data_IF_245033281173
#
_entry.id   IF_245033281173
#
_cell.length_a   1.000
_cell.length_b   1.000
_cell.length_c   1.000
_cell.angle_alpha   90.00
_cell.angle_beta   90.00
_cell.angle_gamma   90.00
#
_symmetry.space_group_name_H-M   'P 1'
#
loop_
_entity.id
_entity.type
_entity.pdbx_description
1 polymer ?
#
# COMPACT_ATOMS: atom_id res chain seq x y z
N UNK A 1 -3.95 -28.75 9.92
CA UNK A 1 -3.76 -27.26 9.59
C UNK A 1 -4.60 -26.34 10.36
N UNK A 2 -4.51 -25.20 11.07
CA UNK A 2 -5.32 -24.50 11.74
C UNK A 2 -6.20 -23.22 10.68
N UNK A 3 -6.89 -23.50 10.62
CA UNK A 3 -7.75 -22.42 9.49
C UNK A 3 -7.81 -21.31 10.61
N UNK A 4 -7.18 -19.78 9.73
CA UNK A 4 -7.59 -18.93 10.94
C UNK A 4 -8.73 -18.56 10.62
N UNK A 5 -9.60 -18.65 11.57
CA UNK A 5 -11.02 -17.87 11.55
C UNK A 5 -11.13 -16.57 11.01
N UNK A 6 -12.01 -16.20 10.17
CA UNK A 6 -12.58 -14.83 9.29
C UNK A 6 -12.03 -14.76 7.75
N UNK A 7 -10.79 -15.92 7.24
CA UNK A 7 -10.17 -15.46 6.02
C UNK A 7 -11.03 -15.42 5.15
N UNK A 8 -11.98 -14.90 4.24
CA UNK A 8 -12.52 -14.88 3.04
C UNK A 8 -11.56 -15.12 1.75
N UNK A 9 -11.86 -15.77 1.13
CA UNK A 9 -11.15 -15.93 -0.21
C UNK A 9 -12.38 -14.90 -1.08
N UNK A 10 -11.92 -13.94 -1.20
CA UNK A 10 -12.71 -13.52 -2.82
C UNK A 10 -12.28 -13.67 -3.69
N UNK A 11 -12.78 -14.23 -5.12
CA UNK A 11 -12.29 -14.98 -6.45
C UNK A 11 -12.51 -14.09 -7.12
N UNK A 12 -13.17 -13.43 -7.04
CA UNK A 12 -13.86 -11.49 -7.98
C UNK A 12 -13.13 -10.22 -7.29
N UNK A 13 -11.82 -10.62 -6.69
CA UNK A 13 -11.65 -9.56 -5.95
C UNK A 13 -9.69 -9.14 -7.04
N UNK A 14 -9.72 -7.62 -7.18
CA UNK A 14 -8.68 -6.98 -7.60
C UNK A 14 -8.36 -6.56 -6.63
N UNK A 15 -6.93 -7.25 -6.06
CA UNK A 15 -6.29 -7.17 -4.71
C UNK A 15 -5.07 -6.83 -5.22
N UNK A 16 -3.84 -5.47 -4.16
CA UNK A 16 -2.83 -5.08 -4.32
C UNK A 16 -3.00 -4.36 -5.44
N UNK A 17 -3.33 -3.51 -5.61
CA UNK A 17 -3.62 -2.32 -6.81
C UNK A 17 -3.10 -1.13 -5.74
N UNK A 18 -2.00 -0.24 -6.92
CA UNK A 18 -1.20 0.60 -6.50
C UNK A 18 -1.89 2.00 -7.64
N UNK A 19 -1.39 3.05 -7.03
CA UNK A 19 -1.64 4.00 -7.66
C UNK A 19 -0.40 4.70 -8.38
N UNK A 20 -1.16 5.96 -8.96
CA UNK A 20 0.41 7.04 -9.16
C UNK A 20 1.33 7.33 -8.26
N UNK A 21 0.95 7.50 -7.26
CA UNK A 21 1.77 8.01 -6.04
C UNK A 21 2.75 7.10 -5.51
N UNK A 22 2.66 6.16 -6.01
CA UNK A 22 3.98 5.30 -5.69
C UNK A 22 4.91 5.68 -6.71
N UNK A 23 5.05 6.30 -7.85
CA UNK A 23 5.77 6.55 -8.64
C UNK A 23 6.42 5.58 -9.91
N UNK A 24 5.71 3.76 -9.70
CA UNK A 24 5.91 2.99 -10.59
C UNK A 24 4.56 2.30 -11.07
N UNK A 25 3.66 2.77 -10.64
CA UNK A 25 2.33 2.32 -11.49
C UNK A 25 1.79 3.71 -12.83
N UNK A 26 0.77 3.27 -13.51
CA UNK A 26 -0.06 3.66 -13.85
C UNK A 26 -0.35 5.43 -13.68
N UNK A 27 -0.12 6.04 -14.71
CA UNK A 27 -0.30 7.50 -14.44
C UNK A 27 -1.79 7.93 -14.37
N UNK A 28 -2.70 6.95 -14.37
CA UNK A 28 -3.90 6.79 -14.59
C UNK A 28 -4.55 7.07 -13.06
N UNK A 29 -5.65 7.60 -12.88
CA UNK A 29 -6.19 8.09 -11.77
C UNK A 29 -6.56 6.83 -11.03
N UNK A 30 -7.01 6.85 -10.20
CA UNK A 30 -7.64 5.81 -9.24
C UNK A 30 -8.91 5.31 -9.63
N UNK A 31 -9.38 6.35 -10.22
CA UNK A 31 -11.24 5.84 -10.20
C UNK A 31 -11.30 4.99 -11.90
N UNK A 32 -10.17 5.05 -12.66
CA UNK A 32 -9.70 4.12 -13.87
C UNK A 32 -10.21 2.83 -13.24
N UNK A 33 -8.88 2.46 -12.53
CA UNK A 33 -9.00 1.18 -11.73
C UNK A 33 -10.17 0.34 -11.19
N UNK A 34 -10.96 1.52 -10.62
CA UNK A 34 -12.88 1.23 -10.24
C UNK A 34 -13.09 0.86 -10.99
N UNK A 35 -13.25 1.88 -12.19
CA UNK A 35 -14.53 1.07 -13.84
C UNK A 35 -13.95 0.19 -14.46
N UNK A 36 -12.82 0.43 -13.82
CA UNK A 36 -12.15 -1.49 -15.11
C UNK A 36 -12.70 -2.39 -14.05
N UNK A 37 -12.62 -2.59 -12.58
CA UNK A 37 -12.71 -3.66 -11.88
C UNK A 37 -14.41 -3.87 -12.12
N UNK A 38 -15.34 -2.81 -12.19
CA UNK A 38 -16.48 -2.61 -12.22
C UNK A 38 -17.06 -3.33 -13.61
N UNK A 39 -16.41 -3.15 -14.88
CA UNK A 39 -16.43 -3.89 -16.22
C UNK A 39 -16.09 -4.98 -16.11
N UNK A 40 -15.46 -5.56 -15.52
CA UNK A 40 -14.97 -6.98 -14.94
C UNK A 40 -15.79 -7.97 -14.16
N UNK A 41 -17.21 -7.21 -13.49
CA UNK A 41 -17.57 -7.79 -12.39
C UNK A 41 -17.00 -7.99 -11.31
N UNK A 42 -15.76 -7.72 -11.30
CA UNK A 42 -15.31 -7.45 -9.69
C UNK A 42 -16.60 -7.15 -8.78
N UNK A 43 -16.36 -7.86 -7.66
CA UNK A 43 -16.90 -7.25 -6.15
C UNK A 43 -16.20 -7.04 -5.47
N UNK A 44 -15.00 -6.41 -5.27
CA UNK A 44 -13.87 -5.66 -4.78
C UNK A 44 -12.41 -5.10 -5.33
N UNK A 45 -12.31 -4.46 -4.91
CA UNK A 45 -10.83 -3.94 -5.55
C UNK A 45 -10.24 -3.15 -4.21
N UNK A 46 -8.74 -3.49 -3.79
CA UNK A 46 -8.12 -3.52 -2.64
C UNK A 46 -6.99 -2.84 -3.61
N UNK A 47 -7.19 -1.04 -2.45
CA UNK A 47 -6.03 -0.26 -2.84
C UNK A 47 -4.82 -0.44 -2.03
N UNK A 48 -3.81 -0.92 -2.26
CA UNK A 48 -2.28 -1.08 -0.79
C UNK A 48 -1.39 -0.25 -1.81
N UNK A 49 -1.43 1.14 -2.08
CA UNK A 49 0.12 1.87 -2.33
C UNK A 49 1.45 2.01 -1.33
N UNK A 50 2.20 1.85 -1.63
CA UNK A 50 3.23 1.41 -1.09
C UNK A 50 3.50 3.15 0.13
N UNK A 51 2.92 2.36 1.61
CA UNK A 51 2.86 3.72 2.58
C UNK A 51 3.87 4.99 3.00
N UNK A 52 3.47 5.47 3.28
CA UNK A 52 4.63 6.52 3.53
C UNK A 52 5.27 6.66 5.04
N UNK A 53 6.30 6.86 5.38
CA UNK A 53 6.82 6.94 6.72
C UNK A 53 7.19 8.36 6.71
N UNK A 54 7.08 8.92 8.07
CA UNK A 54 7.32 10.46 8.58
C UNK A 54 9.00 10.72 8.42
N UNK A 55 9.05 11.97 8.03
CA UNK A 55 10.29 12.70 7.36
C UNK A 55 10.78 12.02 5.73
N UNK A 56 9.90 10.94 5.08
CA UNK A 56 10.34 10.81 3.89
C UNK A 56 11.38 9.55 3.61
N UNK A 57 11.97 9.03 4.54
CA UNK A 57 13.55 8.05 4.52
C UNK A 57 13.65 7.68 3.46
N UNK A 58 12.65 7.24 2.11
CA UNK A 58 12.36 5.88 1.13
C UNK A 58 11.70 6.41 -0.13
N UNK A 59 12.51 6.10 -0.94
CA UNK A 59 12.11 6.09 -2.00
C UNK A 59 10.96 5.18 -3.16
N UNK A 60 10.30 5.53 -4.34
CA UNK A 60 9.48 4.61 -4.50
C UNK A 60 8.18 4.35 -3.96
N UNK A 61 7.93 5.45 -3.34
CA UNK A 61 6.61 5.31 -2.84
C UNK A 61 5.94 7.05 -2.92
N UNK A 62 4.62 7.01 -1.75
CA UNK A 62 3.95 8.07 -1.72
C UNK A 62 4.70 9.10 -0.79
N UNK A 63 4.74 10.12 -0.66
CA UNK A 63 5.30 11.03 0.58
C UNK A 63 4.48 10.97 1.84
N UNK A 64 4.74 11.38 2.73
CA UNK A 64 3.61 10.96 4.17
C UNK A 64 2.80 12.79 3.69
N UNK A 65 2.90 13.74 3.35
CA UNK A 65 2.06 14.76 2.95
C UNK A 65 1.54 14.69 1.89
N UNK A 66 1.27 13.19 1.02
CA UNK A 66 0.21 13.05 0.06
C UNK A 66 -0.88 12.01 1.03
N UNK A 67 -0.55 11.36 2.10
CA UNK A 67 -1.43 10.56 3.20
C UNK A 67 -2.63 10.41 2.83
N UNK A 68 -3.01 11.85 3.25
CA UNK A 68 -4.20 12.44 3.64
C UNK A 68 -5.02 12.43 2.37
N UNK A 69 -4.63 12.88 1.39
CA UNK A 69 -5.03 12.91 0.29
C UNK A 69 -5.46 12.02 -0.61
N UNK A 70 -4.67 10.57 -0.05
CA UNK A 70 -4.83 9.64 -0.98
C UNK A 70 -5.42 9.07 -0.06
N UNK A 71 -6.18 8.82 1.21
CA UNK A 71 -7.11 8.69 1.89
C UNK A 71 -8.63 8.96 1.68
N UNK A 72 -8.42 10.62 1.26
CA UNK A 72 -9.76 11.15 0.77
C UNK A 72 -10.06 11.24 -0.22
N UNK A 73 -9.23 10.69 -1.55
CA UNK A 73 -9.62 10.53 -2.64
C UNK A 73 -10.51 8.76 -2.48
N UNK A 74 -10.20 8.30 -2.06
CA UNK A 74 -10.35 6.51 -2.00
C UNK A 74 -11.08 6.64 -1.22
N UNK A 75 -11.74 7.21 0.21
CA UNK A 75 -12.87 7.27 0.44
C UNK A 75 -14.22 7.75 -0.22
N UNK A 76 -13.72 9.04 -1.18
CA UNK A 76 -14.44 10.15 -2.32
C UNK A 76 -14.78 8.68 -3.27
N UNK A 77 -14.26 8.09 -3.58
CA UNK A 77 -14.08 6.65 -4.70
C UNK A 77 -15.46 6.08 -4.30
N UNK A 78 -15.15 5.29 -2.80
CA UNK A 78 -15.95 4.25 -2.06
C UNK A 78 -17.26 4.77 -1.97
N UNK A 79 -17.85 5.91 -1.65
CA UNK A 79 -18.66 6.44 -1.41
C UNK A 79 -19.72 6.73 -2.97
N UNK A 80 -19.03 7.04 -4.50
CA UNK A 80 -19.41 7.11 -5.39
C UNK A 80 -20.11 5.74 -6.01
N UNK A 81 -19.20 4.42 -5.48
CA UNK A 81 -19.58 3.11 -5.79
C UNK A 81 -19.74 2.54 -5.15
N UNK A 82 -20.47 2.77 -3.52
CA UNK A 82 -20.94 1.89 -2.66
C UNK A 82 -21.78 0.53 -2.75
N UNK A 83 -22.98 1.18 -4.57
CA UNK A 83 -23.57 -0.19 -4.68
C UNK A 83 -23.05 -0.68 -6.14
N UNK A 84 -22.15 -0.79 -6.46
CA UNK A 84 -21.75 -1.03 -7.51
C UNK A 84 -20.73 -2.19 -7.17
N UNK A 85 -19.40 -1.56 -6.22
CA UNK A 85 -17.81 -2.41 -5.84
C UNK A 85 -17.61 -1.88 -4.73
N UNK A 86 -17.19 -3.33 -3.85
CA UNK A 86 -17.05 -2.88 -2.60
C UNK A 86 -15.10 -2.26 -3.10
N UNK A 87 -14.46 -0.98 -2.18
CA UNK A 87 -13.42 -0.39 -2.10
C UNK A 87 -12.81 -0.39 -0.67
N UNK A 88 -12.10 -1.55 -0.54
CA UNK A 88 -11.13 -1.56 0.19
C UNK A 88 -9.80 -0.66 0.37
N UNK A 89 -9.14 -0.14 1.18
CA UNK A 89 -8.26 1.05 1.41
C UNK A 89 -7.40 0.47 2.40
N UNK A 90 -6.19 0.08 1.95
CA UNK A 90 -4.96 -0.02 2.47
C UNK A 90 -3.81 0.58 2.04
N UNK A 91 -2.39 0.24 2.55
CA UNK A 91 -1.25 0.08 2.48
C UNK A 91 -0.07 -0.94 2.46
N UNK A 92 0.64 -0.73 1.44
CA UNK A 92 1.34 -1.60 2.00
C UNK A 92 2.84 -1.43 2.39
N UNK A 93 3.08 -1.93 3.40
CA UNK A 93 4.02 -0.96 4.52
C UNK A 93 5.28 -2.13 4.48
N UNK A 94 6.39 -1.62 5.11
CA UNK A 94 7.33 -2.35 6.03
C UNK A 94 7.50 -2.33 7.09
N UNK A 95 7.99 -3.51 7.95
CA UNK A 95 8.00 -3.41 9.77
C UNK A 95 9.79 -3.26 9.98
N UNK A 96 9.56 -1.84 10.55
CA UNK A 96 10.05 -0.67 10.98
C UNK A 96 10.28 -0.92 12.70
N UNK A 97 10.83 -1.85 13.77
CA UNK A 97 10.15 -1.28 15.22
C UNK A 97 10.30 -0.52 15.46
N UNK A 98 11.19 0.73 15.13
CA UNK A 98 10.77 2.46 15.39
C UNK A 98 9.83 3.39 15.13
N UNK A 99 8.84 2.58 14.02
CA UNK A 99 7.38 2.70 13.61
C UNK A 99 6.50 2.81 14.20
N UNK A 100 7.06 1.73 15.19
CA UNK A 100 5.31 1.26 15.86
C UNK A 100 4.16 1.84 16.11
N UNK A 101 4.41 3.04 16.81
CA UNK A 101 3.25 4.23 17.29
C UNK A 101 2.97 4.99 15.95
N UNK A 102 3.39 4.34 15.00
CA UNK A 102 2.93 5.14 13.34
C UNK A 102 2.24 4.20 12.84
N UNK A 103 2.61 2.77 13.12
CA UNK A 103 1.63 1.53 12.27
C UNK A 103 0.34 1.94 13.37
N UNK A 104 0.37 1.71 14.83
CA UNK A 104 -0.78 1.91 15.48
C UNK A 104 -1.95 3.15 14.93
N UNK A 105 -1.29 3.95 14.12
CA UNK A 105 -2.34 5.26 13.85
C UNK A 105 -2.35 4.56 12.31
N UNK A 106 -1.80 3.83 11.65
CA UNK A 106 -2.41 3.71 10.39
C UNK A 106 -3.38 2.60 10.82
N UNK A 107 -2.90 1.92 11.52
CA UNK A 107 -4.31 0.67 11.52
C UNK A 107 -5.31 1.22 11.82
N UNK A 108 -5.70 2.53 12.64
CA UNK A 108 -6.93 3.25 13.21
C UNK A 108 -7.18 4.00 11.72
N UNK A 109 -6.26 4.22 10.57
CA UNK A 109 -7.17 5.00 9.55
C UNK A 109 -7.46 4.06 8.27
N UNK A 110 -6.97 3.12 8.37
CA UNK A 110 -7.01 2.05 6.66
C UNK A 110 -7.88 0.53 7.42
N UNK A 111 -8.34 0.05 6.01
CA UNK A 111 -9.18 -0.92 6.10
C UNK A 111 -7.87 -1.92 6.65
N UNK A 112 -6.79 -1.90 6.15
CA UNK A 112 -5.86 -2.84 6.26
C UNK A 112 -4.32 -2.50 6.10
N UNK A 113 -3.20 -2.73 6.75
CA UNK A 113 -1.94 -2.90 6.18
C UNK A 113 -1.19 -4.23 5.87
N UNK A 114 -0.64 -3.91 4.52
CA UNK A 114 -0.18 -5.41 3.54
C UNK A 114 1.62 -5.34 4.45
N UNK A 115 1.82 -6.36 4.69
CA UNK A 115 3.35 -6.30 5.14
C UNK A 115 3.90 -6.70 3.28
N UNK A 116 4.95 -5.49 2.86
CA UNK A 116 5.86 -5.95 1.99
C UNK A 116 6.82 -5.50 2.88
N UNK A 117 7.60 -6.20 2.99
CA UNK A 117 9.48 -5.83 3.43
C UNK A 117 9.76 -5.76 2.00
N UNK A 118 10.11 -4.71 1.66
CA UNK A 118 11.47 -4.03 0.72
C UNK A 118 12.85 -3.22 1.91
N UNK A 119 12.26 -2.97 2.66
CA UNK A 119 13.21 -2.14 3.40
C UNK A 119 13.77 -2.88 4.42
N UNK A 120 15.27 -3.15 4.87
CA UNK A 120 15.51 -4.07 6.32
C UNK A 120 16.56 -3.02 6.87
N UNK A 121 16.53 -3.04 8.16
CA UNK A 121 17.82 -2.29 8.96
C UNK A 121 18.84 -2.76 8.89
N UNK A 122 20.48 -2.37 8.83
CA UNK A 122 21.24 -3.10 8.70
C UNK A 122 22.24 -3.08 9.83
N UNK A 123 22.60 -3.45 10.36
CA UNK A 123 23.93 -3.05 11.75
C UNK A 123 24.55 -1.88 11.79
N UNK A 124 24.80 -1.52 10.82
CA UNK A 124 25.59 0.25 10.46
C UNK A 124 24.19 1.37 10.42
N UNK A 125 23.38 0.82 10.52
CA UNK A 125 21.73 1.71 10.33
C UNK A 125 21.60 2.06 9.63
N UNK A 126 22.27 1.81 7.99
CA UNK A 126 21.62 1.68 6.94
C UNK A 126 20.12 0.87 6.56
N UNK A 127 19.60 1.36 5.48
CA UNK A 127 18.47 0.28 4.90
C UNK A 127 18.87 -0.24 3.92
N UNK A 128 18.23 -1.49 3.72
CA UNK A 128 18.74 -2.13 2.46
C UNK A 128 18.97 -2.01 0.82
N UNK A 129 17.28 -0.84 0.53
CA UNK A 129 17.48 -0.28 -0.73
C UNK A 129 18.81 0.83 -0.72
N UNK A 130 18.77 1.58 -0.04
CA UNK A 130 19.61 2.48 0.04
C UNK A 130 21.16 2.07 -0.50
N UNK A 131 21.53 0.76 -0.78
CA UNK A 131 22.49 -0.01 -1.57
C UNK A 131 22.37 0.72 -2.82
N UNK A 132 22.72 1.04 -3.40
CA UNK A 132 23.52 1.24 -5.35
C UNK A 132 24.00 0.12 -4.91
N UNK A 133 23.48 0.01 -7.12
CA UNK A 133 24.54 -1.37 -7.37
C UNK A 133 26.03 -1.64 -7.11
N UNK A 134 26.43 -0.28 -6.95
CA UNK A 134 27.84 0.23 -6.86
C UNK A 134 28.57 -0.60 -4.80
N UNK A 135 27.41 -0.58 -3.94
CA UNK A 135 27.80 -0.76 -2.59
C UNK A 135 27.66 -2.17 -2.92
N UNK A 136 26.77 -3.05 -3.40
CA UNK A 136 26.68 -4.93 -3.74
C UNK A 136 28.11 -5.05 -3.88
N UNK A 137 28.63 -4.42 -5.29
CA UNK A 137 30.12 -4.79 -5.52
C UNK A 137 31.11 -5.23 -4.54
N UNK A 138 30.61 -4.34 -3.40
CA UNK A 138 31.69 -3.70 -2.77
C UNK A 138 31.92 -5.05 -1.59
N UNK A 139 31.04 -5.87 -1.60
CA UNK A 139 30.47 -6.97 -0.52
C UNK A 139 30.65 -8.13 -1.09
N UNK A 140 30.80 -8.75 -2.59
CA UNK A 140 31.18 -10.01 -2.81
C UNK A 140 32.58 -9.97 -2.75
#
# INVERSE_FOLDING_TARGET
MNRIPGAKIFIDEAFHIHTVRCGHASADPAEIYVQAACRLGLKRITFTDHGPFPGNPFSGRMRIEELDDYEKELKALRKQYDRRIDICIGLEIEYLPEYRSYYEMLHERFDLLLLGQHHTSMPDGRYTFEMSEKNLEARA
#
